data_IF_019053756434
#
_entry.id   IF_019053756434
#
_cell.length_a   1.000
_cell.length_b   1.000
_cell.length_c   1.000
_cell.angle_alpha   90.00
_cell.angle_beta   90.00
_cell.angle_gamma   90.00
#
_symmetry.space_group_name_H-M   'P 1'
#
loop_
_entity.id
_entity.type
_entity.pdbx_description
1 polymer ?
#
# COMPACT_ATOMS: atom_id res chain seq x y z
N UNK A 1 -0.63 -2.86 23.29
CA UNK A 1 -0.03 -2.75 21.85
C UNK A 1 -0.48 -2.36 21.08
N UNK A 2 -0.60 -1.30 20.04
CA UNK A 2 -1.30 -0.96 18.83
C UNK A 2 -1.63 -2.07 17.58
N UNK A 3 -1.18 -3.13 17.96
CA UNK A 3 -0.84 -3.96 16.40
C UNK A 3 -1.09 -5.22 17.11
N UNK A 4 -2.36 -5.82 16.57
CA UNK A 4 -2.79 -7.37 16.61
C UNK A 4 -2.00 -8.61 16.42
N UNK A 5 -2.14 -9.63 17.10
CA UNK A 5 -1.61 -10.93 17.47
C UNK A 5 -1.03 -11.15 15.35
N UNK A 6 -0.35 -12.44 15.18
CA UNK A 6 -0.45 -12.76 14.42
C UNK A 6 -0.92 -13.58 13.81
N UNK A 7 -1.46 -14.68 15.21
CA UNK A 7 -2.27 -15.83 14.92
C UNK A 7 -3.48 -15.13 14.53
N UNK A 8 -4.27 -13.77 14.91
CA UNK A 8 -5.70 -13.27 14.37
C UNK A 8 -5.35 -13.10 12.80
N UNK A 9 -4.50 -12.15 12.89
CA UNK A 9 -3.71 -11.99 11.37
C UNK A 9 -4.24 -13.07 10.48
N UNK A 10 -3.69 -14.09 10.88
CA UNK A 10 -3.74 -15.39 9.94
C UNK A 10 -4.98 -15.86 9.79
N UNK A 11 -6.61 -15.86 10.87
CA UNK A 11 -7.22 -16.93 11.31
C UNK A 11 -8.30 -15.73 10.25
N UNK A 12 -7.89 -14.29 10.19
CA UNK A 12 -9.17 -13.48 9.91
C UNK A 12 -9.01 -12.61 8.20
N UNK A 13 -7.57 -12.92 7.29
CA UNK A 13 -6.52 -12.70 6.25
C UNK A 13 -8.06 -12.35 5.72
N UNK A 14 -8.86 -13.03 5.81
CA UNK A 14 -9.81 -12.79 4.18
C UNK A 14 -10.50 -11.73 4.46
N UNK A 15 -10.39 -11.41 5.62
CA UNK A 15 -11.62 -10.09 6.32
C UNK A 15 -11.26 -8.98 6.66
N UNK A 16 -9.70 -8.96 6.19
CA UNK A 16 -9.00 -7.56 6.66
C UNK A 16 -8.31 -7.35 5.24
N UNK A 17 -8.81 -5.76 4.82
CA UNK A 17 -9.02 -5.08 4.28
C UNK A 17 -8.04 -3.58 4.33
N UNK A 18 -7.05 -3.66 3.49
CA UNK A 18 -6.07 -2.15 3.40
C UNK A 18 -6.66 -0.79 2.92
N UNK A 19 -7.13 -0.03 4.41
CA UNK A 19 -8.13 0.93 3.90
C UNK A 19 -6.73 2.55 4.05
N UNK A 20 -5.42 2.04 4.32
CA UNK A 20 -4.40 3.07 4.68
C UNK A 20 -3.03 1.94 4.80
N UNK A 21 -2.63 2.76 5.86
CA UNK A 21 -1.58 2.11 6.75
C UNK A 21 -2.35 1.04 7.81
N UNK A 22 -3.30 1.08 7.87
CA UNK A 22 -3.98 0.00 8.33
C UNK A 22 -4.66 -0.91 7.65
N UNK A 23 -5.03 -2.08 8.28
CA UNK A 23 -5.96 -3.23 8.35
C UNK A 23 -7.23 -2.69 8.51
N UNK A 24 -8.56 -2.54 8.45
CA UNK A 24 -9.63 -2.62 8.56
C UNK A 24 -10.76 -3.71 8.24
N UNK A 25 -11.09 -4.38 9.29
CA UNK A 25 -11.83 -5.03 9.48
C UNK A 25 -13.35 -5.40 8.90
N UNK A 26 -13.50 -5.99 8.07
CA UNK A 26 -15.15 -6.28 6.94
C UNK A 26 -15.28 -7.41 6.96
N UNK A 27 -15.94 -8.08 7.36
CA UNK A 27 -16.26 -9.51 7.23
C UNK A 27 -17.83 -9.93 6.56
N UNK A 28 -18.34 -8.48 6.08
CA UNK A 28 -19.77 -8.19 5.57
C UNK A 28 -18.84 -8.36 4.20
N UNK A 29 -17.82 -7.38 3.51
CA UNK A 29 -17.82 -7.56 2.39
C UNK A 29 -18.19 -6.46 1.88
N UNK A 30 -18.75 -5.17 2.43
CA UNK A 30 -19.41 -4.43 2.18
C UNK A 30 -18.81 -3.08 1.73
N UNK A 31 -17.41 -3.16 2.02
CA UNK A 31 -16.20 -1.85 1.78
C UNK A 31 -15.32 -2.37 0.30
N UNK A 32 -16.17 -1.49 -0.68
CA UNK A 32 -15.01 -1.37 -2.10
C UNK A 32 -13.31 -1.04 -1.08
N UNK A 33 -12.81 -1.68 -1.15
CA UNK A 33 -11.63 -1.59 -0.43
C UNK A 33 -10.62 -0.01 -1.31
N UNK A 34 -10.75 -0.88 -2.30
CA UNK A 34 -9.71 0.27 -3.57
C UNK A 34 -10.32 1.45 -3.71
N UNK A 35 -11.26 1.36 -3.61
CA UNK A 35 -12.05 3.34 -4.34
C UNK A 35 -11.97 4.26 -2.37
N UNK A 36 -11.88 3.20 -1.49
CA UNK A 36 -11.95 3.62 -0.16
C UNK A 36 -9.96 3.92 0.03
N UNK A 37 -9.55 2.84 -0.78
CA UNK A 37 -8.28 3.14 -0.76
C UNK A 37 -7.71 4.82 -1.43
N UNK A 38 -7.92 4.80 -1.97
CA UNK A 38 -7.79 5.91 -3.33
C UNK A 38 -8.43 7.17 -2.56
N UNK A 39 -9.47 6.56 -2.22
CA UNK A 39 -9.68 8.45 -1.44
C UNK A 39 -8.92 8.54 -0.12
N UNK A 40 -8.59 7.41 0.92
CA UNK A 40 -7.80 7.76 1.33
C UNK A 40 -6.57 8.51 0.99
N UNK A 41 -5.72 8.24 -0.02
CA UNK A 41 -4.54 8.22 -1.03
C UNK A 41 -4.40 9.91 -0.80
N UNK A 42 -5.72 10.48 -1.42
CA UNK A 42 -5.96 11.65 -1.96
C UNK A 42 -5.72 12.60 -1.06
N UNK A 43 -6.78 12.81 0.25
CA UNK A 43 -7.33 13.07 1.13
C UNK A 43 -6.45 13.30 2.28
N UNK A 44 -5.68 11.75 3.14
CA UNK A 44 -5.33 11.78 4.46
C UNK A 44 -4.07 11.45 4.39
N UNK A 45 -3.74 10.92 3.31
CA UNK A 45 -2.13 9.98 2.88
C UNK A 45 -1.20 11.38 3.12
N UNK A 46 -0.01 11.44 4.47
CA UNK A 46 0.97 12.33 4.35
C UNK A 46 2.31 11.93 3.04
N UNK A 47 1.93 12.57 2.11
CA UNK A 47 2.91 12.44 1.05
C UNK A 47 3.66 13.38 1.18
N UNK A 48 4.05 13.85 1.87
CA UNK A 48 5.22 15.17 2.18
C UNK A 48 6.07 14.28 3.35
N UNK A 49 5.49 12.91 3.66
CA UNK A 49 6.71 12.33 4.72
C UNK A 49 7.66 11.45 4.12
N UNK A 50 7.09 10.75 2.36
CA UNK A 50 7.11 9.57 2.03
C UNK A 50 8.61 9.66 1.13
N UNK A 51 8.97 11.09 0.80
CA UNK A 51 9.88 11.92 0.21
C UNK A 51 11.53 11.81 1.21
N UNK A 52 11.11 11.87 2.57
CA UNK A 52 11.90 11.93 3.40
C UNK A 52 12.71 11.15 3.93
N UNK A 53 12.75 9.85 3.69
CA UNK A 53 13.15 8.63 3.62
C UNK A 53 13.28 7.73 5.49
N UNK A 54 12.29 8.43 5.73
CA UNK A 54 11.56 7.75 6.79
C UNK A 54 11.29 6.54 7.47
N UNK A 55 11.72 5.92 8.53
CA UNK A 55 11.29 4.47 8.75
C UNK A 55 9.86 3.90 8.61
N UNK A 56 8.85 4.80 8.76
CA UNK A 56 7.63 4.95 8.15
C UNK A 56 7.04 4.63 6.94
N UNK A 57 8.03 4.88 6.12
CA UNK A 57 7.65 4.69 4.62
C UNK A 57 7.54 3.32 4.31
N UNK A 58 7.88 2.23 5.18
CA UNK A 58 8.14 0.86 4.73
C UNK A 58 6.33 0.78 4.68
N UNK A 59 5.66 0.82 5.38
CA UNK A 59 4.11 1.12 5.63
C UNK A 59 3.09 1.41 4.40
N UNK A 60 3.89 2.63 3.56
CA UNK A 60 3.24 2.75 2.62
C UNK A 60 3.39 1.78 1.16
N UNK A 61 4.34 0.86 1.16
CA UNK A 61 4.79 -0.06 -0.13
C UNK A 61 3.47 -0.76 -0.39
N UNK A 62 2.87 -1.34 0.67
CA UNK A 62 1.70 -2.35 0.27
C UNK A 62 0.44 -1.98 -0.42
N UNK A 63 0.19 0.09 0.61
CA UNK A 63 -1.09 0.76 -0.46
C UNK A 63 -0.68 1.10 -1.93
N UNK A 64 0.58 1.46 -1.91
CA UNK A 64 0.92 1.83 -3.32
C UNK A 64 0.83 1.22 -3.95
N UNK A 65 1.31 0.06 -3.81
CA UNK A 65 1.41 -1.39 -4.63
C UNK A 65 0.10 -1.30 -5.03
N UNK A 66 -1.28 -1.65 -4.25
CA UNK A 66 -2.46 -1.65 -5.01
C UNK A 66 -3.43 -1.06 -5.61
N UNK A 67 -2.84 0.70 -4.94
CA UNK A 67 -3.08 1.48 -5.97
C UNK A 67 -2.42 1.78 -7.45
N UNK A 68 -1.62 1.33 -7.52
CA UNK A 68 -0.56 1.06 -8.96
C UNK A 68 -1.34 0.11 -9.64
N UNK A 69 -1.74 -1.21 -9.03
CA UNK A 69 -2.13 -1.78 -10.01
C UNK A 69 -3.50 -1.70 -10.29
N UNK A 70 -4.25 -1.31 -9.18
CA UNK A 70 -5.88 -0.57 -9.69
C UNK A 70 -5.96 0.65 -10.56
N UNK A 71 -5.24 1.51 -10.08
CA UNK A 71 -5.02 2.56 -11.75
C UNK A 71 -4.47 2.02 -13.04
N UNK A 72 -3.89 0.79 -12.89
CA UNK A 72 -3.49 0.15 -13.91
C UNK A 72 -4.44 -0.49 -14.69
N UNK A 73 -5.38 -1.18 -14.11
CA UNK A 73 -6.58 -2.00 -14.30
C UNK A 73 -7.99 -1.13 -15.00
N UNK A 74 -7.77 0.19 -14.54
CA UNK A 74 -8.72 1.52 -14.75
C UNK A 74 -8.04 2.60 -15.72
N UNK A 75 -7.07 2.05 -16.27
CA UNK A 75 -6.72 3.33 -17.50
C UNK A 75 -6.04 4.54 -17.24
N UNK A 76 -5.61 4.43 -15.28
CA UNK A 76 -5.75 5.62 -14.96
C UNK A 76 -4.10 6.39 -14.90
N UNK A 77 -3.41 6.46 -16.10
CA UNK A 77 -1.96 6.48 -16.07
C UNK A 77 -1.07 7.35 -15.60
N UNK A 78 -2.00 8.59 -15.21
CA UNK A 78 -1.28 9.98 -14.48
C UNK A 78 -1.14 9.67 -12.90
N UNK A 79 -1.58 8.99 -12.32
CA UNK A 79 -2.47 8.56 -11.06
C UNK A 79 -1.18 7.25 -10.43
N UNK A 80 -1.15 6.47 -11.55
CA UNK A 80 -0.08 5.35 -12.12
C UNK A 80 1.23 6.06 -11.81
N UNK A 81 1.64 6.57 -12.67
CA UNK A 81 2.93 7.66 -12.72
C UNK A 81 3.03 8.37 -11.55
N UNK A 82 2.16 9.05 -10.54
CA UNK A 82 2.85 9.50 -9.15
C UNK A 82 2.94 8.41 -8.25
N UNK A 83 1.86 7.59 -8.11
CA UNK A 83 2.25 6.36 -7.15
C UNK A 83 3.74 5.59 -7.22
N UNK A 84 4.31 5.20 -8.86
CA UNK A 84 4.99 4.80 -9.20
C UNK A 84 6.58 5.20 -8.66
N UNK A 85 6.16 6.65 -8.62
CA UNK A 85 7.16 7.81 -7.91
C UNK A 85 7.43 7.77 -6.75
N UNK A 86 6.38 7.73 -5.96
CA UNK A 86 6.79 7.30 -4.38
C UNK A 86 7.14 5.67 -4.61
N UNK A 87 6.71 4.79 -4.87
CA UNK A 87 7.55 3.17 -4.88
C UNK A 87 8.66 3.31 -5.15
N UNK A 88 9.35 3.95 -6.01
CA UNK A 88 10.46 3.88 -6.42
C UNK A 88 11.85 4.22 -5.07
N UNK A 89 11.22 5.18 -4.37
CA UNK A 89 11.67 6.00 -3.16
C UNK A 89 11.95 4.59 -1.82
N UNK A 90 10.43 4.38 -1.97
CA UNK A 90 10.48 3.51 -0.59
C UNK A 90 10.68 2.04 -1.06
N UNK A 91 10.50 1.11 -2.18
CA UNK A 91 10.93 0.34 -2.02
C UNK A 91 12.06 -0.48 -2.06
N UNK A 92 13.28 0.32 -2.37
CA UNK A 92 14.54 0.15 -2.02
C UNK A 92 14.69 0.36 -0.94
N UNK A 93 14.36 1.33 0.31
CA UNK A 93 14.30 1.56 1.70
C UNK A 93 13.86 0.05 2.44
N UNK A 94 12.86 -0.75 1.33
CA UNK A 94 11.85 -1.95 2.52
C UNK A 94 12.73 -2.84 2.64
N UNK A 95 14.01 -3.44 1.49
CA UNK A 95 14.28 -4.82 1.94
C UNK A 95 15.60 -4.97 1.52
N UNK A 96 16.77 -5.94 1.79
CA UNK A 96 18.19 -6.00 1.67
C UNK A 96 18.02 -5.33 -0.23
N UNK A 97 18.88 -4.47 -0.89
CA UNK A 97 18.58 -4.26 -2.30
C UNK A 97 18.95 -5.23 -3.15
N UNK A 98 19.33 -6.85 -2.79
CA UNK A 98 19.93 -7.46 -3.68
C UNK A 98 18.99 -8.52 -3.95
N UNK A 99 17.73 -8.50 -3.56
CA UNK A 99 16.39 -9.09 -3.84
C UNK A 99 15.18 -8.61 -4.43
N UNK A 100 15.59 -6.93 -4.90
CA UNK A 100 14.54 -6.32 -5.70
C UNK A 100 14.52 -6.10 -7.09
N UNK A 101 16.36 -6.48 -7.63
CA UNK A 101 16.55 -6.78 -9.11
C UNK A 101 15.73 -7.81 -9.52
N UNK A 102 14.74 -8.88 -9.06
CA UNK A 102 14.23 -10.10 -9.89
C UNK A 102 12.92 -9.29 -10.53
N UNK A 103 12.06 -8.15 -10.08
CA UNK A 103 10.83 -7.66 -10.33
C UNK A 103 10.99 -6.46 -11.73
N UNK A 104 12.35 -6.56 -11.86
CA UNK A 104 12.42 -5.20 -12.66
C UNK A 104 12.86 -5.74 -14.39
N UNK A 105 12.54 -7.18 -14.53
CA UNK A 105 12.62 -8.10 -15.83
C UNK A 105 11.53 -9.11 -16.10
N UNK A 106 10.13 -8.43 -16.06
CA UNK A 106 9.04 -8.77 -16.97
C UNK A 106 8.49 -7.78 -17.51
#
# INVERSE_FOLDING_TARGET
>A
PLTLPSDFLKKHHKELWLSGLAFRFDPAGEIDNLILLDSNWRRSFRKDKIKNGSAINKNYVLPLAMLNDYYEQTGQDNLRNEVRSYLSVIAPQTGKPSRVKTISAY
#
